data_IF_678314181891
#
_entry.id   IF_678314181891
#
_cell.length_a   1.000
_cell.length_b   1.000
_cell.length_c   1.000
_cell.angle_alpha   90.00
_cell.angle_beta   90.00
_cell.angle_gamma   90.00
#
_symmetry.space_group_name_H-M   'P 1'
#
loop_
_entity.id
_entity.type
_entity.pdbx_description
1 polymer ?
#
# COMPACT_ATOMS: atom_id res chain seq x y z
N UNK A 1 63.34 -58.20 5.75
CA UNK A 1 62.89 -57.75 5.05
C UNK A 1 61.56 -57.70 4.75
N UNK A 2 61.21 -56.64 4.66
CA UNK A 2 59.88 -55.76 3.89
C UNK A 2 58.47 -55.89 5.43
N UNK A 3 57.84 -54.78 5.34
CA UNK A 3 57.65 -54.05 4.52
C UNK A 3 56.53 -52.54 5.35
N UNK A 4 56.60 -51.57 5.76
CA UNK A 4 55.99 -50.72 6.02
C UNK A 4 54.52 -50.49 5.62
N UNK A 5 53.43 -49.99 5.86
CA UNK A 5 52.52 -49.37 5.10
C UNK A 5 51.54 -48.80 6.33
N UNK A 6 51.99 -47.50 6.50
CA UNK A 6 50.94 -46.61 7.47
C UNK A 6 49.83 -46.65 6.61
N UNK A 7 49.01 -46.94 6.53
CA UNK A 7 47.08 -46.49 6.22
C UNK A 7 47.19 -45.74 6.94
N UNK A 8 47.02 -44.14 7.04
CA UNK A 8 46.56 -43.36 7.58
C UNK A 8 44.91 -43.00 7.55
N UNK A 9 44.64 -42.71 9.37
CA UNK A 9 43.11 -42.42 9.37
C UNK A 9 43.17 -41.49 8.42
N UNK A 10 42.52 -41.97 7.54
CA UNK A 10 41.17 -41.06 6.46
C UNK A 10 39.83 -41.19 6.74
N UNK A 11 39.29 -41.27 7.98
CA UNK A 11 37.88 -40.62 8.74
C UNK A 11 37.56 -38.99 8.08
N UNK A 12 37.39 -39.18 6.30
CA UNK A 12 36.77 -37.78 6.07
C UNK A 12 35.80 -38.02 6.87
N UNK A 13 35.85 -37.28 7.57
CA UNK A 13 34.11 -36.60 8.33
C UNK A 13 33.78 -35.96 7.29
N UNK A 14 32.51 -36.96 6.43
CA UNK A 14 31.64 -36.27 5.81
C UNK A 14 30.41 -35.21 6.85
N UNK A 15 31.43 -34.16 6.65
CA UNK A 15 30.56 -32.52 6.99
C UNK A 15 29.61 -32.80 5.81
N UNK A 16 28.16 -33.42 6.17
CA UNK A 16 27.28 -33.00 5.50
C UNK A 16 27.11 -31.57 6.01
N UNK A 17 27.49 -30.55 5.39
CA UNK A 17 27.55 -29.10 5.43
C UNK A 17 25.82 -29.38 4.95
N UNK A 18 24.91 -29.28 6.16
CA UNK A 18 23.24 -29.10 5.47
C UNK A 18 23.41 -27.92 5.09
N UNK A 19 23.39 -27.46 3.73
CA UNK A 19 23.49 -25.91 3.26
C UNK A 19 21.84 -25.46 4.05
N UNK A 20 21.92 -24.72 5.26
CA UNK A 20 20.96 -24.20 5.85
C UNK A 20 20.75 -23.25 5.53
N UNK A 21 19.97 -23.29 4.35
CA UNK A 21 19.42 -22.42 3.72
C UNK A 21 18.21 -21.90 4.35
N UNK A 22 17.95 -20.74 4.69
CA UNK A 22 17.61 -19.75 5.24
C UNK A 22 16.67 -18.85 4.34
N UNK A 23 15.65 -19.78 4.14
CA UNK A 23 14.30 -19.30 3.51
C UNK A 23 12.97 -18.48 4.36
N UNK A 24 13.08 -17.13 3.48
CA UNK A 24 12.11 -16.24 4.65
C UNK A 24 12.15 -14.85 3.36
N UNK A 25 10.97 -14.14 3.80
CA UNK A 25 10.79 -12.93 3.19
C UNK A 25 12.27 -12.11 3.35
N UNK A 26 13.04 -11.55 2.12
CA UNK A 26 14.09 -10.88 1.95
C UNK A 26 13.81 -9.24 2.32
N UNK A 27 12.58 -8.63 1.65
CA UNK A 27 12.59 -7.61 1.31
C UNK A 27 11.82 -6.61 2.46
N UNK A 28 13.16 -5.58 2.57
CA UNK A 28 13.43 -5.24 4.30
C UNK A 28 11.91 -3.91 4.39
N UNK A 29 11.36 -4.25 3.32
CA UNK A 29 9.90 -2.82 2.84
C UNK A 29 8.72 -4.00 3.37
N UNK A 30 8.76 -5.31 3.77
CA UNK A 30 7.40 -6.54 4.19
C UNK A 30 7.30 -6.46 5.32
N UNK A 31 6.23 -6.81 5.95
CA UNK A 31 6.11 -6.52 7.37
C UNK A 31 6.83 -7.56 8.10
N UNK A 32 6.74 -9.09 7.28
CA UNK A 32 7.61 -10.47 7.21
C UNK A 32 8.79 -10.30 7.34
N UNK A 33 9.74 -9.32 6.90
CA UNK A 33 11.13 -9.23 6.66
C UNK A 33 12.08 -10.28 7.68
N UNK A 34 12.30 -11.26 7.42
CA UNK A 34 13.31 -11.98 7.88
C UNK A 34 14.88 -11.61 7.92
N UNK A 35 15.43 -11.33 8.57
CA UNK A 35 16.90 -10.17 8.84
C UNK A 35 17.73 -11.82 8.56
N UNK A 36 17.65 -13.11 8.99
CA UNK A 36 17.97 -14.59 8.54
C UNK A 36 18.04 -14.88 7.52
N UNK A 37 16.85 -14.68 6.40
CA UNK A 37 16.76 -15.29 5.15
C UNK A 37 17.94 -14.79 4.46
N UNK A 38 18.10 -16.19 3.62
CA UNK A 38 19.59 -16.02 2.43
C UNK A 38 18.69 -16.16 1.35
N UNK A 39 17.44 -16.51 1.38
CA UNK A 39 16.41 -16.96 0.21
C UNK A 39 15.26 -15.97 0.26
N UNK A 40 14.42 -15.41 -0.80
CA UNK A 40 13.38 -15.11 -0.91
C UNK A 40 12.41 -16.68 -1.02
N UNK A 41 11.69 -16.76 -0.06
CA UNK A 41 10.47 -18.16 0.00
C UNK A 41 9.07 -17.71 -0.76
N UNK A 42 8.90 -16.60 -1.45
CA UNK A 42 7.90 -16.10 -1.49
C UNK A 42 6.65 -15.71 -1.00
N UNK A 43 7.16 -15.69 0.30
CA UNK A 43 6.03 -15.31 1.62
C UNK A 43 5.72 -13.50 1.81
N UNK A 44 6.62 -12.71 1.29
CA UNK A 44 6.42 -11.63 1.42
C UNK A 44 5.10 -11.21 1.73
N UNK A 45 5.13 -10.02 2.76
CA UNK A 45 3.16 -9.45 2.59
C UNK A 45 3.90 -7.80 3.06
N UNK A 46 3.25 -7.24 2.80
CA UNK A 46 3.06 -5.77 2.59
C UNK A 46 1.95 -4.75 2.82
N UNK A 47 1.94 -3.93 3.75
CA UNK A 47 1.07 -3.41 3.78
C UNK A 47 1.08 -1.62 3.66
N UNK A 48 0.02 -0.63 3.42
CA UNK A 48 0.68 0.66 3.28
C UNK A 48 -0.90 1.41 3.81
N UNK A 49 -0.42 2.68 3.86
CA UNK A 49 -1.92 3.36 4.60
C UNK A 49 -1.88 4.80 3.41
N UNK A 50 -3.28 4.76 3.44
CA UNK A 50 -3.92 5.50 2.07
C UNK A 50 -5.06 6.85 3.30
N UNK A 51 -4.83 7.92 3.07
CA UNK A 51 -5.40 8.80 3.56
C UNK A 51 -6.08 10.11 2.51
N UNK A 52 -7.58 9.57 2.04
CA UNK A 52 -8.21 10.69 1.35
C UNK A 52 -8.60 12.16 1.94
N UNK A 53 -8.39 13.29 1.48
CA UNK A 53 -8.79 14.71 1.78
C UNK A 53 -9.00 15.68 0.96
N UNK A 54 -10.01 16.34 1.13
CA UNK A 54 -10.12 17.49 0.20
C UNK A 54 -9.16 18.63 0.25
N UNK A 55 -8.88 19.48 -0.50
CA UNK A 55 -8.39 20.74 -0.52
C UNK A 55 -9.41 21.80 0.04
N UNK A 56 -8.71 22.88 -0.29
CA UNK A 56 -10.19 24.21 0.59
C UNK A 56 -10.78 24.45 -0.94
N UNK A 57 -10.39 24.70 -2.06
CA UNK A 57 -11.23 24.51 -3.04
C UNK A 57 -12.18 23.92 -3.56
N UNK A 58 -11.95 22.60 -3.22
CA UNK A 58 -12.84 21.73 -3.86
C UNK A 58 -13.82 21.71 -2.56
N UNK A 59 -13.58 21.89 -1.00
CA UNK A 59 -15.06 21.93 -0.45
C UNK A 59 -15.55 23.22 -0.33
N UNK A 60 -14.74 24.20 -1.17
CA UNK A 60 -15.84 25.68 -0.96
C UNK A 60 -16.64 25.32 -2.58
N UNK A 61 -15.98 24.20 -3.56
CA UNK A 61 -16.84 23.58 -4.56
C UNK A 61 -18.34 23.18 -4.32
N UNK A 62 -18.19 22.11 -3.41
CA UNK A 62 -19.08 21.03 -3.12
C UNK A 62 -19.90 22.49 -1.97
N UNK A 63 -19.67 23.08 -1.00
CA UNK A 63 -20.75 23.90 -0.53
C UNK A 63 -21.58 24.75 -1.51
N UNK A 64 -21.01 25.26 -2.64
CA UNK A 64 -21.53 26.20 -3.49
C UNK A 64 -22.96 25.22 -4.34
N UNK A 65 -22.71 23.71 -4.31
CA UNK A 65 -23.41 22.79 -4.82
C UNK A 65 -24.82 22.41 -3.74
N UNK A 66 -24.45 22.88 -2.75
CA UNK A 66 -25.01 22.31 -1.72
C UNK A 66 -25.02 20.70 -1.19
N UNK A 67 -23.83 19.97 -1.32
CA UNK A 67 -23.17 18.93 -1.47
C UNK A 67 -22.38 18.54 -0.06
N UNK A 68 -23.71 18.09 1.00
CA UNK A 68 -22.50 17.86 2.22
C UNK A 68 -21.64 16.58 2.90
N UNK A 69 -21.60 15.49 1.90
CA UNK A 69 -20.56 14.76 2.53
C UNK A 69 -20.13 13.78 0.78
N UNK A 70 -19.32 13.69 1.27
CA UNK A 70 -18.63 12.57 -0.05
C UNK A 70 -18.19 11.31 0.49
N UNK A 71 -18.71 9.96 -0.17
CA UNK A 71 -18.35 8.46 -0.03
C UNK A 71 -17.27 8.19 -0.93
N UNK A 72 -16.30 7.89 0.02
CA UNK A 72 -15.71 7.09 -0.80
C UNK A 72 -15.63 5.23 -0.48
N UNK A 73 -15.14 4.72 -1.99
CA UNK A 73 -15.37 3.75 -2.46
C UNK A 73 -14.33 3.13 -2.98
N UNK A 74 -13.56 1.70 -2.41
CA UNK A 74 -12.10 1.62 -3.12
C UNK A 74 -12.60 -0.10 -3.13
N UNK A 75 -12.24 -0.26 -4.78
CA UNK A 75 -12.39 -2.14 -5.06
C UNK A 75 -14.10 -2.34 -4.67
N UNK A 76 -15.05 -1.31 -5.21
CA UNK A 76 -16.26 -1.38 -5.02
C UNK A 76 -17.13 -1.27 -3.70
N UNK A 77 -16.53 -1.54 -2.77
CA UNK A 77 -16.46 -1.35 -1.47
C UNK A 77 -16.63 -0.24 -0.59
N UNK A 78 -17.61 0.58 0.33
CA UNK A 78 -17.45 1.78 1.08
C UNK A 78 -16.20 2.10 2.60
N UNK A 79 -15.55 2.59 2.15
CA UNK A 79 -14.19 2.61 3.08
C UNK A 79 -14.66 3.81 4.20
N UNK A 80 -15.19 5.04 3.23
CA UNK A 80 -15.98 6.14 4.79
C UNK A 80 -16.31 6.94 3.75
N UNK A 81 -16.52 8.46 4.58
CA UNK A 81 -17.54 9.29 4.17
C UNK A 81 -16.60 10.65 4.25
N UNK A 82 -16.21 11.83 3.90
CA UNK A 82 -15.86 13.27 3.97
C UNK A 82 -16.82 14.01 3.96
N UNK A 83 -16.99 15.08 5.13
CA UNK A 83 -17.35 16.40 5.14
C UNK A 83 -16.73 16.82 3.70
N UNK A 84 -18.09 17.11 2.57
CA UNK A 84 -17.52 17.88 1.55
C UNK A 84 -17.18 19.17 1.68
N UNK A 85 -17.49 19.85 2.92
CA UNK A 85 -17.22 21.12 3.19
C UNK A 85 -16.27 21.89 3.62
N UNK A 86 -15.17 20.52 4.48
CA UNK A 86 -14.13 20.56 5.08
C UNK A 86 -13.04 20.39 4.28
N UNK A 87 -12.12 21.23 4.11
CA UNK A 87 -10.79 21.35 2.99
C UNK A 87 -9.67 21.61 3.89
N UNK A 88 -8.72 20.63 3.91
CA UNK A 88 -7.46 21.08 4.84
C UNK A 88 -6.61 21.63 3.93
N UNK A 89 -5.44 22.69 4.49
CA UNK A 89 -4.45 23.40 4.07
C UNK A 89 -3.17 22.89 3.82
N UNK A 90 -3.37 21.46 4.24
CA UNK A 90 -1.71 20.74 4.90
C UNK A 90 -1.93 19.33 4.55
N UNK A 91 -0.77 18.50 3.86
CA UNK A 91 -1.03 17.19 3.55
C UNK A 91 -1.25 16.39 5.04
N UNK A 92 -2.24 15.68 5.49
CA UNK A 92 -2.18 15.19 6.86
C UNK A 92 -1.77 13.59 6.67
N UNK A 93 -1.46 13.27 8.09
CA UNK A 93 -0.41 12.00 7.93
C UNK A 93 -1.95 10.56 8.09
N UNK A 94 -1.52 9.88 8.27
CA UNK A 94 -2.63 8.53 8.12
C UNK A 94 -3.52 8.37 9.99
N UNK A 95 -3.20 9.24 10.39
CA UNK A 95 -4.40 9.19 11.60
C UNK A 95 -5.04 10.90 11.49
N UNK A 96 -5.20 11.27 10.55
CA UNK A 96 -5.96 12.34 10.62
C UNK A 96 -7.77 12.22 10.35
N UNK A 97 -8.48 12.66 11.48
CA UNK A 97 -9.65 12.60 11.92
C UNK A 97 -10.56 13.01 10.55
N UNK A 98 -10.36 14.22 10.60
CA UNK A 98 -10.94 14.73 9.37
C UNK A 98 -10.94 14.29 7.91
N UNK A 99 -9.64 13.57 7.77
CA UNK A 99 -9.56 12.63 6.65
C UNK A 99 -10.43 11.12 6.69
N UNK A 100 -10.51 10.77 5.15
CA UNK A 100 -10.97 8.82 5.23
C UNK A 100 -9.74 8.56 5.26
N UNK A 101 -9.19 7.80 6.47
CA UNK A 101 -7.83 6.74 6.82
C UNK A 101 -8.17 5.33 6.09
N UNK A 102 -7.37 4.62 5.46
CA UNK A 102 -7.69 2.74 5.55
C UNK A 102 -6.43 2.31 5.21
N UNK A 103 -6.20 0.81 5.22
CA UNK A 103 -4.91 0.42 5.00
C UNK A 103 -5.12 -0.54 4.10
N UNK A 104 -4.37 -0.60 2.93
CA UNK A 104 -4.09 -2.10 2.03
C UNK A 104 -3.36 -3.27 2.25
N UNK A 105 -3.43 -4.25 1.80
CA UNK A 105 -2.56 -5.23 2.43
C UNK A 105 -1.93 -5.82 0.89
N UNK A 106 -1.12 -6.68 0.76
CA UNK A 106 -0.93 -7.55 -0.77
C UNK A 106 0.21 -8.18 -0.21
N UNK A 107 0.86 -9.41 -1.00
CA UNK A 107 1.79 -10.24 -1.42
C UNK A 107 2.53 -10.05 -2.38
N UNK A 108 3.76 -10.73 -2.18
CA UNK A 108 4.45 -10.93 -3.42
C UNK A 108 4.68 -10.10 -4.17
N UNK A 109 4.70 -8.97 -3.91
CA UNK A 109 4.93 -8.07 -5.24
C UNK A 109 4.99 -6.71 -4.51
N UNK A 110 6.37 -5.38 -4.94
CA UNK A 110 7.16 -4.78 -4.60
C UNK A 110 6.00 -3.56 -4.61
N UNK A 111 4.54 -3.48 -5.22
CA UNK A 111 4.04 -2.55 -5.26
C UNK A 111 2.38 -3.34 -5.47
N UNK A 112 1.53 -2.53 -5.48
CA UNK A 112 0.18 -2.89 -5.91
C UNK A 112 -0.90 -1.41 -6.28
N UNK A 113 -1.80 -1.41 -6.68
CA UNK A 113 -2.52 -1.18 -7.18
C UNK A 113 -4.10 -1.28 -6.50
N UNK A 114 -4.85 0.17 -6.58
CA UNK A 114 -6.01 0.29 -6.17
C UNK A 114 -7.45 1.09 -6.98
N UNK A 115 -7.80 0.54 -7.33
CA UNK A 115 -9.34 1.39 -8.07
C UNK A 115 -10.14 2.15 -6.96
N UNK A 116 -10.14 3.60 -7.09
CA UNK A 116 -11.39 4.07 -6.31
C UNK A 116 -12.63 5.47 -7.01
N UNK A 117 -13.39 5.31 -6.11
CA UNK A 117 -14.41 6.55 -6.45
C UNK A 117 -14.63 7.14 -5.33
N UNK A 118 -15.27 8.33 -5.65
CA UNK A 118 -15.79 9.50 -4.82
C UNK A 118 -17.06 9.38 -5.31
N UNK A 119 -18.62 9.63 -4.09
CA UNK A 119 -19.65 10.16 -4.74
C UNK A 119 -20.46 10.88 -3.58
N UNK A 120 -21.31 11.81 -3.85
CA UNK A 120 -22.11 12.79 -3.11
C UNK A 120 -23.67 12.13 -2.47
N UNK A 121 -24.06 12.39 -1.90
CA UNK A 121 -25.59 12.09 -1.39
C UNK A 121 -26.23 11.72 -2.62
N UNK A 122 -26.58 11.85 -3.65
CA UNK A 122 -27.55 11.58 -4.81
C UNK A 122 -26.57 10.38 -5.57
N UNK A 123 -25.44 9.70 -5.05
CA UNK A 123 -24.79 8.97 -5.66
C UNK A 123 -24.17 9.39 -7.45
N UNK A 124 -23.90 10.53 -6.90
CA UNK A 124 -23.51 10.98 -8.38
C UNK A 124 -21.55 10.62 -8.50
N UNK A 125 -20.87 10.67 -9.28
CA UNK A 125 -19.92 10.44 -9.23
C UNK A 125 -18.88 11.58 -9.10
N UNK A 126 -17.77 12.13 -8.43
CA UNK A 126 -17.24 13.36 -8.71
C UNK A 126 -15.82 13.25 -8.93
N UNK A 127 -15.47 12.10 -8.81
CA UNK A 127 -13.68 11.42 -8.55
C UNK A 127 -13.86 9.62 -8.87
N UNK A 128 -12.92 9.39 -10.03
CA UNK A 128 -12.09 8.48 -10.12
C UNK A 128 -11.03 8.18 -10.50
N UNK A 129 -10.81 7.04 -10.39
CA UNK A 129 -9.05 6.76 -10.24
C UNK A 129 -8.57 5.07 -10.43
N UNK A 130 -7.41 4.76 -10.40
CA UNK A 130 -6.41 3.91 -10.15
C UNK A 130 -5.24 4.20 -10.02
N UNK A 131 -4.91 3.93 -8.79
CA UNK A 131 -3.52 4.54 -8.28
C UNK A 131 -2.55 3.13 -7.55
N UNK A 132 -1.32 3.44 -7.97
CA UNK A 132 -0.33 2.89 -7.67
C UNK A 132 -0.01 2.76 -6.36
N UNK A 133 0.04 1.88 -5.65
CA UNK A 133 0.33 1.88 -3.55
C UNK A 133 2.07 0.86 -3.65
N UNK A 134 2.65 2.18 -2.59
CA UNK A 134 4.11 1.38 -2.16
C UNK A 134 4.12 0.80 -0.85
N UNK A 135 4.84 -0.10 -0.18
CA UNK A 135 4.85 -0.58 1.14
C UNK A 135 5.35 0.34 2.14
N UNK A 136 4.76 0.47 3.11
CA UNK A 136 5.34 1.15 4.47
C UNK A 136 5.34 2.63 3.99
N UNK A 137 4.15 3.23 3.16
CA UNK A 137 3.89 4.29 2.88
C UNK A 137 2.69 5.13 3.60
N UNK A 138 2.64 6.10 3.99
CA UNK A 138 1.22 6.97 4.00
C UNK A 138 0.98 7.49 2.97
N UNK A 139 0.10 7.55 1.77
CA UNK A 139 -0.35 7.62 0.79
C UNK A 139 -1.31 8.52 0.29
N UNK A 140 -0.92 10.25 0.58
CA UNK A 140 -2.26 11.21 0.34
C UNK A 140 -2.34 11.33 -1.23
N UNK A 141 -3.85 11.06 -0.45
CA UNK A 141 -4.68 11.06 -2.00
C UNK A 141 -5.71 12.30 -1.75
N UNK A 142 -5.35 13.46 -2.43
CA UNK A 142 -6.21 14.90 -2.05
C UNK A 142 -6.45 14.91 -3.52
N UNK A 143 -7.99 15.20 -3.02
CA UNK A 143 -9.36 15.71 -3.76
C UNK A 143 -9.28 17.17 -4.22
N UNK A 144 -8.34 17.74 -5.33
CA UNK A 144 -8.56 19.03 -5.73
C UNK A 144 -9.42 19.34 -6.26
N UNK A 145 -10.19 20.92 -6.34
CA UNK A 145 -11.20 21.37 -7.36
C UNK A 145 -10.81 21.36 -8.97
N UNK A 146 -9.40 21.03 -9.37
CA UNK A 146 -8.65 21.08 -10.20
C UNK A 146 -9.45 19.12 -11.10
N UNK A 147 -9.04 18.51 -10.20
CA UNK A 147 -8.69 16.66 -10.17
C UNK A 147 -10.66 17.31 -10.63
N UNK A 148 -11.41 17.94 -9.85
CA UNK A 148 -12.96 17.60 -10.19
C UNK A 148 -13.04 17.82 -11.82
N UNK A 149 -12.40 19.44 -12.59
CA UNK A 149 -12.58 19.62 -13.33
C UNK A 149 -12.04 18.63 -14.52
N UNK A 150 -11.46 18.22 -14.43
CA UNK A 150 -10.36 16.81 -15.08
C UNK A 150 -11.63 16.07 -15.35
N UNK A 151 -12.05 15.39 -14.39
CA UNK A 151 -12.90 14.20 -14.38
C UNK A 151 -14.21 14.85 -15.18
N UNK A 152 -14.95 15.83 -15.09
CA UNK A 152 -16.20 16.35 -15.64
C UNK A 152 -16.11 16.63 -17.00
N UNK A 153 -14.72 17.21 -17.88
CA UNK A 153 -14.30 17.09 -18.97
C UNK A 153 -14.20 16.03 -19.36
N UNK A 154 -13.62 14.77 -18.88
CA UNK A 154 -13.47 13.35 -19.42
C UNK A 154 -14.55 12.57 -19.62
N UNK A 155 -15.57 12.70 -18.57
CA UNK A 155 -16.55 12.15 -18.72
C UNK A 155 -18.08 13.31 -19.54
N UNK A 156 -17.79 13.89 -20.44
CA UNK A 156 -18.68 14.62 -21.48
C UNK A 156 -18.73 13.32 -22.76
#
# INVERSE_FOLDING_TARGET
MKKILLLSILTIFLYSCSDSRSEGCIEPAAINYESFADYDDGSCYYSSDVVFYEDVAAAVYFDLLDVEWLDLTVEGEYIGTLDATLGLTYVPNCNEIDAVVFSLEWDNASHSSFSWTIRDETGFKHYEGVEIIYPNECLPMELTFKKIQEYKEATK
#
